data_IF_557623973560
#
_entry.id   IF_557623973560
#
_cell.length_a   1.000
_cell.length_b   1.000
_cell.length_c   1.000
_cell.angle_alpha   90.00
_cell.angle_beta   90.00
_cell.angle_gamma   90.00
#
_symmetry.space_group_name_H-M   'P 1'
#
loop_
_entity.id
_entity.type
_entity.pdbx_description
1 polymer ?
#
# COMPACT_ATOMS: atom_id res chain seq x y z
N UNK A 1 0.51 5.55 7.63
CA UNK A 1 0.07 5.56 6.47
C UNK A 1 1.95 4.38 5.74
N UNK A 2 1.99 3.48 5.39
CA UNK A 2 3.12 2.72 4.36
C UNK A 2 2.96 3.47 3.21
N UNK A 3 4.07 4.78 2.72
CA UNK A 3 4.04 4.91 1.74
C UNK A 3 4.82 4.26 0.63
N UNK A 4 4.26 2.95 0.04
CA UNK A 4 4.74 2.26 -0.63
C UNK A 4 4.21 2.78 -1.81
N UNK A 5 5.71 2.73 -3.51
CA UNK A 5 5.83 3.43 -4.60
C UNK A 5 6.32 1.83 -5.05
N UNK A 6 5.63 1.52 -6.05
CA UNK A 6 6.63 0.56 -7.02
C UNK A 6 6.62 -0.84 -6.20
N UNK A 7 6.58 -1.00 -4.91
CA UNK A 7 6.47 -1.84 -4.18
C UNK A 7 7.80 -1.89 -3.16
N UNK A 8 8.08 -0.49 -3.10
CA UNK A 8 9.65 -0.52 -2.30
C UNK A 8 8.74 0.49 -1.26
N UNK A 9 9.09 0.80 0.23
CA UNK A 9 8.93 1.43 1.34
C UNK A 9 9.65 2.60 1.20
N UNK A 10 9.21 3.82 1.64
CA UNK A 10 10.09 4.86 1.91
C UNK A 10 10.94 4.55 2.77
N UNK A 11 12.04 5.51 2.39
CA UNK A 11 13.80 5.05 3.47
C UNK A 11 14.17 3.53 2.77
N UNK A 12 13.44 2.78 2.33
CA UNK A 12 14.16 1.55 1.88
C UNK A 12 15.45 1.40 0.92
N UNK A 13 16.56 1.40 1.03
CA UNK A 13 17.32 0.71 0.38
C UNK A 13 17.78 -0.80 -0.03
N UNK A 14 17.37 -1.65 -1.05
CA UNK A 14 17.40 -2.81 -1.40
C UNK A 14 16.74 -3.66 -0.32
N UNK A 15 15.60 -3.61 0.19
CA UNK A 15 15.05 -3.79 1.04
C UNK A 15 14.87 -4.34 2.86
N UNK A 16 15.94 -3.41 3.27
CA UNK A 16 16.29 -2.24 4.03
C UNK A 16 15.95 -1.77 4.43
N UNK A 17 15.07 -1.18 5.11
CA UNK A 17 14.23 0.06 5.83
C UNK A 17 15.46 0.03 7.25
N UNK A 18 16.02 1.11 7.47
CA UNK A 18 16.55 1.59 8.81
C UNK A 18 15.31 2.46 10.06
N UNK A 19 15.46 2.47 10.70
CA UNK A 19 14.05 3.21 11.64
C UNK A 19 15.15 3.38 12.92
N UNK A 20 14.57 4.43 13.36
CA UNK A 20 15.53 4.73 14.79
C UNK A 20 13.82 4.35 15.91
N UNK A 21 13.90 3.82 17.01
CA UNK A 21 13.08 3.68 18.45
C UNK A 21 13.77 3.33 19.61
N UNK A 22 13.15 4.45 20.54
CA UNK A 22 13.94 5.06 21.77
C UNK A 22 15.25 4.55 21.92
N UNK A 23 15.95 5.56 21.21
CA UNK A 23 17.43 5.89 21.21
C UNK A 23 18.09 4.75 20.66
N UNK A 24 17.69 3.46 20.19
CA UNK A 24 18.34 2.08 19.34
C UNK A 24 17.47 2.58 17.98
N UNK A 25 18.97 2.40 16.84
CA UNK A 25 18.63 1.64 15.82
C UNK A 25 18.45 0.29 15.14
N UNK A 26 17.07 0.37 14.34
CA UNK A 26 16.63 -1.03 13.97
C UNK A 26 17.25 -0.96 12.31
N UNK A 27 17.23 -2.15 11.99
CA UNK A 27 16.79 -2.52 10.77
C UNK A 27 15.70 -3.36 10.08
N UNK A 28 14.57 -3.21 9.75
CA UNK A 28 13.80 -4.71 8.70
C UNK A 28 14.56 -4.33 7.57
N UNK A 29 14.49 -5.98 7.71
CA UNK A 29 15.80 -6.91 6.81
C UNK A 29 14.55 -7.74 5.61
N UNK A 30 14.25 -7.51 4.39
CA UNK A 30 13.55 -8.47 3.71
C UNK A 30 14.39 -9.74 3.79
N UNK A 31 13.51 -10.68 3.99
CA UNK A 31 13.74 -12.32 4.04
C UNK A 31 15.04 -12.60 2.87
N UNK A 32 14.42 -11.91 1.70
CA UNK A 32 15.38 -12.44 0.22
C UNK A 32 16.67 -11.32 0.11
N UNK A 33 16.54 -10.58 0.89
CA UNK A 33 18.53 -10.00 1.32
C UNK A 33 19.45 -10.89 2.19
N UNK A 34 20.72 -11.08 1.05
CA UNK A 34 21.48 -11.77 1.58
C UNK A 34 22.91 -10.56 1.87
N UNK A 35 23.36 -10.89 2.76
CA UNK A 35 24.44 -9.76 3.21
C UNK A 35 25.66 -10.03 1.90
N UNK A 36 25.80 -11.08 1.60
CA UNK A 36 26.89 -11.52 0.74
C UNK A 36 26.51 -11.02 -0.74
N UNK A 37 25.61 -10.76 -1.04
CA UNK A 37 25.09 -9.97 -2.11
C UNK A 37 24.37 -8.86 -2.13
N UNK A 38 24.33 -8.00 -0.86
CA UNK A 38 24.29 -6.74 -0.67
C UNK A 38 25.08 -6.22 -1.88
N UNK A 39 23.51 -5.26 -2.80
CA UNK A 39 24.52 -4.07 -4.07
C UNK A 39 24.78 -4.38 -5.23
N UNK A 40 24.11 -6.32 -5.40
CA UNK A 40 24.52 -6.96 -6.81
C UNK A 40 23.04 -7.54 -6.99
N UNK A 41 22.14 -7.71 -6.25
CA UNK A 41 20.31 -7.65 -6.37
C UNK A 41 19.83 -6.72 -6.60
N UNK A 42 19.07 -7.25 -8.19
CA UNK A 42 19.12 -6.55 -9.03
C UNK A 42 17.19 -5.91 -8.09
N UNK A 43 16.99 -4.70 -8.02
CA UNK A 43 15.76 -4.48 -7.03
C UNK A 43 14.70 -4.72 -7.81
N UNK A 44 14.08 -5.37 -9.15
CA UNK A 44 12.66 -5.97 -9.44
C UNK A 44 13.07 -7.72 -8.34
N UNK A 45 14.16 -8.11 -8.14
CA UNK A 45 13.43 -9.40 -7.48
C UNK A 45 13.16 -8.74 -5.87
N UNK A 46 13.33 -7.49 -5.28
CA UNK A 46 12.78 -7.30 -3.94
C UNK A 46 11.30 -6.54 -3.75
N UNK A 47 11.32 -5.83 -5.08
CA UNK A 47 10.34 -5.20 -4.64
C UNK A 47 9.15 -5.23 -5.72
N UNK A 48 7.87 -5.70 -5.19
CA UNK A 48 6.86 -6.18 -6.29
C UNK A 48 6.00 -4.70 -6.28
N UNK A 49 5.78 -4.76 -7.44
CA UNK A 49 5.12 -3.49 -7.78
C UNK A 49 3.23 -3.91 -6.98
N UNK A 50 2.89 -4.99 -7.02
CA UNK A 50 1.64 -5.64 -6.37
C UNK A 50 1.82 -4.57 -5.05
N UNK A 51 2.39 -5.03 -3.78
CA UNK A 51 2.50 -3.83 -3.11
C UNK A 51 1.86 -2.98 -2.90
N UNK A 52 2.21 -2.04 -4.10
CA UNK A 52 1.61 -0.60 -3.98
C UNK A 52 0.33 -0.45 -4.26
N UNK A 53 -0.44 -1.78 -5.19
CA UNK A 53 -2.10 -1.80 -5.90
C UNK A 53 -2.10 -1.91 -4.64
N UNK A 54 -1.73 -2.73 -3.15
CA UNK A 54 -2.37 -3.61 -2.19
C UNK A 54 -2.31 -2.51 -1.09
N UNK A 55 -1.08 -1.60 -0.84
CA UNK A 55 -1.23 -0.33 -0.11
C UNK A 55 -2.26 0.66 -0.06
N UNK A 56 -2.35 0.69 -1.17
CA UNK A 56 -3.14 1.92 -1.89
C UNK A 56 -5.05 1.31 -1.41
N UNK A 57 -4.91 0.33 -1.66
CA UNK A 57 -6.29 -0.55 -0.97
C UNK A 57 -6.51 -0.13 0.57
N UNK A 58 -5.93 -0.29 1.32
CA UNK A 58 -5.65 -0.16 2.47
C UNK A 58 -5.54 1.00 2.81
N UNK A 59 -4.50 1.87 2.49
CA UNK A 59 -4.97 3.65 2.40
C UNK A 59 -6.76 3.98 2.06
N UNK A 60 -7.20 3.14 0.48
CA UNK A 60 -8.95 3.54 0.90
C UNK A 60 -9.76 3.08 1.85
N UNK A 61 -9.10 2.12 2.12
CA UNK A 61 -10.39 1.46 3.04
C UNK A 61 -10.17 1.71 4.30
N UNK A 62 -9.24 2.47 4.80
CA UNK A 62 -9.23 3.18 6.26
C UNK A 62 -9.98 4.95 6.30
N UNK A 63 -9.91 5.11 5.27
CA UNK A 63 -11.18 6.48 4.74
C UNK A 63 -12.54 5.99 4.49
N UNK A 64 -12.53 5.03 3.62
CA UNK A 64 -13.89 4.66 3.22
C UNK A 64 -14.83 3.53 3.32
N UNK A 65 -13.94 2.37 4.88
CA UNK A 65 -14.35 1.59 4.32
C UNK A 65 -14.25 1.13 6.37
N UNK A 66 -15.56 2.19 6.87
CA UNK A 66 -15.27 2.32 8.19
C UNK A 66 -16.78 2.45 8.20
N UNK A 67 -17.59 1.53 9.45
CA UNK A 67 -18.68 1.85 9.78
C UNK A 67 -19.78 2.84 9.49
N UNK A 68 -18.82 4.00 9.92
CA UNK A 68 -19.51 5.11 10.18
C UNK A 68 -19.56 6.31 8.69
N UNK A 69 -18.99 5.52 7.72
CA UNK A 69 -18.91 5.84 6.25
C UNK A 69 -19.55 4.92 5.38
N UNK A 70 -19.71 3.28 5.48
CA UNK A 70 -19.90 2.38 4.48
C UNK A 70 -20.07 1.46 5.08
N UNK A 71 -21.11 0.41 5.21
CA UNK A 71 -20.89 -0.78 5.85
C UNK A 71 -21.31 -2.05 4.93
N UNK A 72 -21.33 -1.80 3.92
CA UNK A 72 -21.13 -2.85 2.54
C UNK A 72 -19.96 -3.74 2.32
N UNK A 73 -19.91 -4.06 1.63
CA UNK A 73 -18.99 -4.77 1.03
C UNK A 73 -17.74 -3.82 0.74
N UNK A 74 -16.34 -3.95 1.13
CA UNK A 74 -15.32 -3.21 0.91
C UNK A 74 -14.97 -3.22 -0.69
N UNK A 75 -15.56 -2.62 -1.64
CA UNK A 75 -14.72 -3.14 -2.93
C UNK A 75 -15.10 -1.92 -3.66
N UNK A 76 -14.07 -0.96 -4.23
CA UNK A 76 -14.28 -0.06 -5.22
C UNK A 76 -14.71 -0.15 -6.59
N UNK A 77 -14.95 -1.68 -6.99
CA UNK A 77 -15.21 -2.11 -8.01
C UNK A 77 -16.18 -2.11 -8.12
N UNK A 78 -17.30 -2.81 -6.92
CA UNK A 78 -18.82 -3.45 -6.57
C UNK A 78 -19.44 -2.12 -7.40
N UNK A 79 -20.52 -2.53 -7.34
CA UNK A 79 -22.00 -1.68 -8.09
C UNK A 79 -22.39 -0.83 -6.86
N UNK A 80 -22.62 -1.56 -5.29
CA UNK A 80 -23.29 -1.03 -4.47
C UNK A 80 -22.18 0.17 -4.33
N UNK A 81 -20.49 -0.07 -3.95
CA UNK A 81 -19.92 0.90 -3.43
C UNK A 81 -20.30 1.97 -4.47
N UNK A 82 -19.90 1.93 -6.06
CA UNK A 82 -19.62 2.69 -6.78
C UNK A 82 -20.76 3.61 -6.63
N UNK A 83 -22.33 2.68 -6.88
CA UNK A 83 -23.46 4.34 -6.30
C UNK A 83 -23.34 4.36 -4.99
N UNK A 84 -22.62 4.04 -3.74
CA UNK A 84 -22.74 5.09 -2.79
C UNK A 84 -22.09 6.19 -3.34
N UNK A 85 -20.81 6.06 -3.85
CA UNK A 85 -19.99 7.31 -4.40
C UNK A 85 -20.82 7.55 -5.49
N UNK A 86 -22.14 7.56 -5.99
CA UNK A 86 -22.08 8.47 -6.91
C UNK A 86 -23.59 9.29 -6.46
N UNK A 87 -24.45 8.61 -5.35
CA UNK A 87 -25.10 9.07 -4.20
C UNK A 87 -24.48 10.82 -3.60
N UNK A 88 -23.20 10.63 -3.26
CA UNK A 88 -22.62 11.35 -2.75
C UNK A 88 -21.87 12.62 -3.36
N UNK A 89 -21.82 12.71 -4.70
CA UNK A 89 -21.20 13.39 -5.87
C UNK A 89 -19.71 13.10 -6.05
N UNK A 90 -19.13 11.92 -5.34
CA UNK A 90 -17.78 11.64 -4.58
C UNK A 90 -16.87 10.74 -6.13
N UNK A 91 -18.14 10.56 -7.28
CA UNK A 91 -17.17 9.94 -8.26
C UNK A 91 -15.74 10.26 -9.34
N UNK A 92 -15.59 11.39 -9.57
CA UNK A 92 -14.09 11.52 -9.39
C UNK A 92 -13.29 11.55 -8.26
N UNK A 93 -13.36 11.31 -7.33
CA UNK A 93 -12.63 11.24 -5.94
C UNK A 93 -11.73 9.58 -6.43
N UNK A 94 -13.49 8.93 -6.70
CA UNK A 94 -13.30 7.26 -6.93
C UNK A 94 -12.08 7.11 -7.92
N UNK A 95 -12.57 7.71 -8.97
CA UNK A 95 -11.56 7.84 -10.17
C UNK A 95 -10.35 8.00 -9.86
N UNK A 96 -9.70 9.20 -9.35
CA UNK A 96 -8.49 9.28 -8.53
C UNK A 96 -7.74 8.53 -7.98
N UNK A 97 -7.76 7.57 -6.96
CA UNK A 97 -7.85 6.28 -6.61
C UNK A 97 -6.82 5.48 -7.59
N UNK A 98 -7.68 5.38 -8.59
CA UNK A 98 -7.30 3.92 -10.22
C UNK A 98 -7.35 3.13 -9.50
N UNK A 99 -6.14 2.46 -9.95
CA UNK A 99 -6.35 0.89 -9.70
C UNK A 99 -5.59 0.48 -8.38
N UNK A 100 -6.67 -0.48 -7.51
CA UNK A 100 -6.25 -1.12 -6.71
C UNK A 100 -6.16 -2.86 -6.41
N UNK A 101 -5.57 -3.68 -5.84
CA UNK A 101 -5.97 -4.39 -5.37
C UNK A 101 -6.66 -5.05 -3.91
N UNK A 102 -7.95 -5.31 -4.03
CA UNK A 102 -8.80 -5.89 -3.01
C UNK A 102 -8.74 -7.12 -2.44
N UNK A 103 -8.66 -7.62 -1.57
CA UNK A 103 -8.54 -8.82 -0.58
C UNK A 103 -9.73 -9.36 0.04
#
# INVERSE_FOLDING_TARGET
MADIRAGMMRTAYLGVVPFFTSDTQLYAVHYAVNISEFGIISSHKIYDNAWDLKSKYLDFSELYCTPKTWTGICDPYSESMRNWFKTKGWIKRLELWGNMTVF
#
